data_IF_431155622607
#
_entry.id   IF_431155622607
#
_cell.length_a   1.000
_cell.length_b   1.000
_cell.length_c   1.000
_cell.angle_alpha   90.00
_cell.angle_beta   90.00
_cell.angle_gamma   90.00
#
_symmetry.space_group_name_H-M   'P 1'
#
loop_
_entity.id
_entity.type
_entity.pdbx_description
1 polymer ?
#
# COMPACT_ATOMS: atom_id res chain seq x y z
N UNK A 1 -38.20 11.32 -2.76
CA UNK A 1 -38.99 11.52 -3.52
C UNK A 1 -38.59 10.79 -4.53
N UNK A 2 -38.98 9.36 -5.20
CA UNK A 2 -38.73 7.95 -5.82
C UNK A 2 -39.49 8.90 -7.40
N UNK A 3 -38.07 9.04 -8.43
CA UNK A 3 -38.54 9.35 -9.80
C UNK A 3 -38.81 7.94 -10.31
N UNK A 4 -39.88 7.78 -10.40
CA UNK A 4 -40.49 6.94 -11.31
C UNK A 4 -40.46 7.14 -12.93
N UNK A 5 -39.46 7.26 -13.78
CA UNK A 5 -39.43 7.39 -14.86
C UNK A 5 -39.69 5.76 -16.10
N UNK A 6 -40.60 6.81 -16.60
CA UNK A 6 -41.01 5.68 -18.20
C UNK A 6 -39.70 5.35 -18.93
N UNK A 7 -39.39 3.70 -19.20
CA UNK A 7 -38.42 3.69 -20.05
C UNK A 7 -38.86 4.35 -21.30
N UNK A 8 -37.83 4.55 -21.94
CA UNK A 8 -37.51 5.68 -23.71
C UNK A 8 -38.59 4.52 -24.82
N UNK A 9 -38.60 2.90 -24.50
CA UNK A 9 -38.58 2.14 -25.18
C UNK A 9 -40.93 2.46 -25.42
N UNK A 10 -41.13 3.02 -24.39
CA UNK A 10 -42.90 3.04 -24.47
C UNK A 10 -43.22 4.52 -25.52
N UNK A 11 -42.20 5.23 -25.35
CA UNK A 11 -42.22 6.77 -26.35
C UNK A 11 -42.04 6.05 -27.84
N UNK A 12 -41.50 5.43 -27.85
CA UNK A 12 -40.75 5.30 -29.19
C UNK A 12 -42.10 3.91 -30.05
N UNK A 13 -42.79 3.39 -29.32
CA UNK A 13 -44.58 3.14 -30.03
C UNK A 13 -44.14 4.04 -31.10
N UNK A 14 -45.12 3.19 -32.74
CA UNK A 14 -45.16 3.55 -34.03
C UNK A 14 -44.65 4.44 -34.35
N UNK A 15 -42.86 4.14 -33.81
CA UNK A 15 -41.47 5.13 -34.84
C UNK A 15 -40.94 3.74 -35.67
N UNK A 16 -41.02 4.21 -36.74
CA UNK A 16 -40.26 3.22 -37.94
C UNK A 16 -38.89 2.81 -37.22
N UNK A 17 -37.96 3.68 -36.19
CA UNK A 17 -36.75 3.14 -36.30
C UNK A 17 -36.44 3.09 -34.51
N UNK A 18 -36.99 3.39 -34.01
CA UNK A 18 -36.68 3.45 -31.88
C UNK A 18 -35.66 4.15 -31.94
N UNK A 19 -35.30 5.48 -33.28
CA UNK A 19 -34.17 6.83 -32.65
C UNK A 19 -32.55 5.97 -32.89
N UNK A 20 -32.31 4.38 -33.90
CA UNK A 20 -31.40 3.82 -34.88
C UNK A 20 -31.20 4.42 -36.21
N UNK A 21 -32.00 5.66 -36.20
CA UNK A 21 -31.23 6.17 -37.89
C UNK A 21 -31.89 5.31 -38.51
N UNK A 22 -31.45 5.46 -39.97
CA UNK A 22 -31.79 4.54 -41.13
C UNK A 22 -31.77 3.18 -40.33
N UNK A 23 -33.11 2.26 -41.36
CA UNK A 23 -33.34 0.78 -41.39
C UNK A 23 -31.54 0.25 -41.57
N UNK A 24 -30.93 0.36 -42.34
CA UNK A 24 -29.51 0.14 -42.60
C UNK A 24 -28.71 0.01 -41.30
N UNK A 25 -28.58 0.72 -40.36
CA UNK A 25 -27.99 1.22 -39.14
C UNK A 25 -28.31 0.37 -37.56
N UNK A 26 -27.74 0.03 -36.88
CA UNK A 26 -28.08 -0.73 -35.94
C UNK A 26 -27.90 -2.34 -36.15
N UNK A 27 -27.24 -2.33 -36.66
CA UNK A 27 -27.12 -4.31 -37.21
C UNK A 27 -26.05 -5.01 -36.06
N UNK A 28 -25.55 -5.62 -36.26
CA UNK A 28 -24.49 -6.73 -35.80
C UNK A 28 -23.35 -6.50 -35.54
N UNK A 29 -22.53 -7.40 -34.73
CA UNK A 29 -21.11 -6.60 -34.74
C UNK A 29 -20.16 -5.52 -35.55
N UNK A 30 -20.21 -5.56 -36.91
CA UNK A 30 -20.03 -4.43 -38.13
C UNK A 30 -20.31 -3.45 -37.72
N UNK A 31 -21.53 -3.06 -37.70
CA UNK A 31 -22.06 -1.84 -36.65
C UNK A 31 -21.04 -1.07 -35.57
N UNK A 32 -20.75 -1.91 -34.84
CA UNK A 32 -20.01 -1.39 -33.47
C UNK A 32 -18.65 -1.35 -33.91
N UNK A 33 -18.20 -1.58 -35.06
CA UNK A 33 -16.50 -1.81 -34.93
C UNK A 33 -15.79 -3.16 -34.80
N UNK A 34 -16.74 -4.51 -34.67
CA UNK A 34 -16.44 -5.60 -34.04
C UNK A 34 -16.92 -5.87 -33.03
N UNK A 35 -16.61 -7.40 -32.43
CA UNK A 35 -17.28 -7.55 -30.89
C UNK A 35 -16.02 -7.28 -30.00
N UNK A 36 -16.65 -6.75 -28.99
CA UNK A 36 -15.39 -6.27 -27.22
C UNK A 36 -14.75 -5.40 -27.99
N UNK A 37 -13.26 -5.72 -27.42
CA UNK A 37 -12.10 -4.67 -27.57
C UNK A 37 -11.33 -4.86 -29.25
N UNK A 38 -12.34 -5.51 -29.98
CA UNK A 38 -11.74 -5.75 -31.29
C UNK A 38 -11.62 -3.95 -31.76
N UNK A 39 -10.25 -3.95 -32.50
CA UNK A 39 -9.69 -2.22 -32.76
C UNK A 39 -8.61 -1.50 -31.58
N UNK A 40 -8.24 -2.22 -30.61
CA UNK A 40 -7.85 -2.06 -29.55
C UNK A 40 -6.03 -1.89 -29.66
N UNK A 41 -5.39 -2.36 -30.85
CA UNK A 41 -4.26 -2.03 -31.46
C UNK A 41 -3.30 -3.03 -31.72
N UNK A 42 -3.60 -4.41 -31.80
CA UNK A 42 -2.73 -5.58 -31.89
C UNK A 42 -2.43 -5.65 -33.35
N UNK A 43 -3.81 -5.67 -34.13
CA UNK A 43 -3.40 -5.73 -35.63
C UNK A 43 -4.35 -4.42 -36.23
N UNK A 44 -5.72 -3.78 -35.76
CA UNK A 44 -6.32 -2.77 -35.79
C UNK A 44 -6.58 -1.76 -34.77
N UNK A 45 -6.05 -0.72 -34.80
CA UNK A 45 -5.75 0.40 -33.89
C UNK A 45 -7.19 1.52 -33.84
N UNK A 46 -8.27 1.33 -34.61
CA UNK A 46 -9.46 2.05 -34.80
C UNK A 46 -10.02 2.71 -33.34
N UNK A 47 -9.52 2.16 -32.26
CA UNK A 47 -10.07 2.51 -31.10
C UNK A 47 -8.85 2.67 -30.06
N UNK A 48 -7.30 2.83 -30.38
CA UNK A 48 -6.64 3.40 -29.72
C UNK A 48 -6.50 4.80 -28.83
N UNK A 49 -7.08 5.50 -29.42
CA UNK A 49 -7.21 6.76 -29.51
C UNK A 49 -8.04 7.03 -27.85
N UNK A 50 -9.41 6.32 -28.20
CA UNK A 50 -10.72 6.07 -26.89
C UNK A 50 -10.32 5.12 -25.67
N UNK A 51 -8.94 4.71 -25.78
CA UNK A 51 -9.00 3.80 -25.14
C UNK A 51 -7.50 4.54 -23.79
N UNK A 52 -7.78 5.08 -22.55
CA UNK A 52 -6.92 5.23 -21.51
C UNK A 52 -5.98 4.33 -21.31
N UNK A 53 -6.06 2.75 -20.92
CA UNK A 53 -5.52 1.84 -20.82
C UNK A 53 -5.52 1.01 -21.60
N UNK A 54 -4.94 0.92 -22.41
CA UNK A 54 -4.65 -0.15 -23.68
C UNK A 54 -3.20 -0.65 -23.65
N UNK A 55 -3.29 -1.70 -22.41
CA UNK A 55 -2.17 -2.20 -22.23
C UNK A 55 -1.99 -3.85 -22.98
N UNK A 56 -1.50 -3.21 -24.06
CA UNK A 56 -0.59 -4.26 -24.78
C UNK A 56 0.52 -5.02 -24.74
N UNK A 57 0.99 -5.68 -24.38
CA UNK A 57 2.44 -6.61 -24.17
C UNK A 57 2.42 -6.82 -22.61
N UNK A 58 3.67 -7.66 -22.27
CA UNK A 58 3.68 -7.58 -20.43
C UNK A 58 5.03 -6.86 -20.17
N UNK A 59 5.27 -6.64 -18.74
CA UNK A 59 6.04 -5.50 -18.79
C UNK A 59 6.56 -6.36 -16.73
N UNK A 60 7.76 -6.71 -16.96
CA UNK A 60 8.51 -7.20 -15.43
C UNK A 60 8.25 -9.06 -15.21
N UNK A 61 9.01 -9.32 -14.20
CA UNK A 61 8.36 -10.61 -13.98
C UNK A 61 7.25 -10.94 -12.32
N UNK A 62 6.53 -11.45 -12.42
CA UNK A 62 5.77 -11.99 -10.77
C UNK A 62 6.67 -12.95 -10.54
N UNK A 63 7.13 -12.83 -9.25
CA UNK A 63 7.82 -13.83 -8.25
C UNK A 63 7.05 -14.93 -7.98
N UNK A 64 7.25 -16.35 -8.11
CA UNK A 64 6.54 -17.35 -7.75
C UNK A 64 5.78 -17.73 -6.41
N UNK A 65 6.74 -16.56 -5.48
CA UNK A 65 6.03 -16.12 -4.29
C UNK A 65 5.68 -14.89 -3.97
N UNK A 66 5.12 -14.04 -4.77
CA UNK A 66 4.55 -12.60 -4.45
C UNK A 66 3.83 -12.57 -2.96
N UNK A 67 2.44 -13.57 -3.25
CA UNK A 67 1.89 -13.81 -1.96
C UNK A 67 2.84 -13.54 -0.05
N UNK A 68 3.82 -14.29 -0.35
CA UNK A 68 4.98 -14.22 0.65
C UNK A 68 5.79 -13.10 1.06
N UNK A 69 5.73 -12.44 0.31
CA UNK A 69 6.16 -10.88 0.79
C UNK A 69 5.19 -9.94 1.37
N UNK A 70 5.54 -10.17 2.38
CA UNK A 70 4.73 -9.34 3.66
C UNK A 70 5.17 -7.66 3.47
N UNK A 71 3.75 -6.79 2.98
CA UNK A 71 4.35 -5.41 3.04
C UNK A 71 4.57 -5.39 4.55
N UNK A 72 5.77 -4.49 5.12
CA UNK A 72 5.94 -3.68 5.98
C UNK A 72 5.05 -2.87 6.27
N UNK A 73 4.54 -3.31 7.47
CA UNK A 73 3.42 -1.36 8.19
C UNK A 73 4.71 -0.69 8.63
N UNK A 74 4.76 0.56 7.99
CA UNK A 74 5.48 1.91 8.37
C UNK A 74 4.97 2.96 8.64
N UNK A 75 5.29 3.27 9.53
CA UNK A 75 4.80 4.92 9.97
C UNK A 75 5.96 5.81 9.93
N UNK A 76 5.41 7.29 9.81
CA UNK A 76 6.33 8.23 9.58
C UNK A 76 6.93 8.85 11.08
N UNK A 77 7.77 9.12 11.44
CA UNK A 77 8.09 10.55 12.74
C UNK A 77 7.10 11.75 12.53
N UNK A 78 6.50 12.48 11.45
CA UNK A 78 6.19 13.04 11.46
C UNK A 78 4.27 13.32 11.96
N UNK A 79 4.02 11.93 11.54
CA UNK A 79 2.63 11.07 12.23
C UNK A 79 2.27 11.40 14.15
N UNK A 80 3.65 11.98 14.42
CA UNK A 80 3.29 11.62 16.18
C UNK A 80 3.33 13.38 16.15
N UNK A 81 1.98 14.25 15.77
CA UNK A 81 1.54 15.55 16.18
C UNK A 81 0.53 15.92 17.60
N UNK A 82 0.96 16.71 17.92
CA UNK A 82 0.28 16.35 19.81
C UNK A 82 -1.28 16.66 19.72
N UNK A 83 -2.16 16.49 18.48
CA UNK A 83 -3.80 16.55 18.79
C UNK A 83 -3.65 14.28 18.11
N UNK A 84 -2.52 13.88 17.76
CA UNK A 84 -2.36 12.65 17.49
C UNK A 84 -2.04 11.72 18.48
N UNK A 85 -0.90 12.04 19.39
CA UNK A 85 -0.62 11.64 20.36
C UNK A 85 -1.65 11.89 21.71
N UNK A 86 -2.36 12.92 21.84
CA UNK A 86 -3.52 12.76 22.71
C UNK A 86 -4.67 11.64 22.20
N UNK A 87 -5.14 12.00 21.17
CA UNK A 87 -5.90 10.99 20.51
C UNK A 87 -5.56 9.55 20.82
N UNK A 88 -4.73 9.25 20.99
CA UNK A 88 -4.03 8.55 21.10
C UNK A 88 -3.75 7.57 22.55
N UNK A 89 -3.48 8.82 23.33
CA UNK A 89 -3.54 8.60 24.83
C UNK A 89 -4.95 7.87 25.55
N UNK A 90 -6.06 8.82 24.58
CA UNK A 90 -7.06 8.87 25.27
C UNK A 90 -7.60 6.98 25.21
N UNK A 91 -7.08 6.46 23.62
CA UNK A 91 -7.38 5.18 23.30
C UNK A 91 -6.21 4.36 24.28
N UNK A 92 -5.96 4.52 25.01
CA UNK A 92 -4.82 4.07 25.85
C UNK A 92 -3.50 3.21 25.04
N UNK A 93 -3.16 3.30 23.89
CA UNK A 93 -2.50 3.25 23.24
C UNK A 93 -0.76 3.44 23.47
N UNK A 94 -0.84 4.81 24.01
CA UNK A 94 0.28 5.72 24.15
C UNK A 94 0.44 6.06 25.92
N UNK A 95 1.68 5.49 26.74
CA UNK A 95 1.62 5.75 27.75
C UNK A 95 2.26 7.49 27.48
N UNK A 96 1.92 8.45 29.23
CA UNK A 96 2.29 9.32 29.35
C UNK A 96 3.52 9.13 30.87
N UNK A 97 4.60 9.36 30.76
CA UNK A 97 5.82 8.53 31.62
C UNK A 97 6.39 10.07 31.66
N UNK A 98 6.24 10.87 32.98
CA UNK A 98 6.51 12.35 32.97
C UNK A 98 6.45 13.12 31.92
N UNK A 99 7.46 13.60 31.06
CA UNK A 99 7.54 14.61 29.75
C UNK A 99 7.75 13.53 28.40
N UNK A 100 7.63 12.36 28.46
CA UNK A 100 8.12 11.60 27.29
C UNK A 100 6.61 10.67 27.39
N UNK A 101 6.47 10.65 26.19
CA UNK A 101 5.63 9.74 25.41
C UNK A 101 5.86 8.59 24.73
N UNK A 102 5.45 7.68 25.81
CA UNK A 102 5.96 6.14 25.40
C UNK A 102 5.18 5.47 24.54
N UNK A 103 5.61 5.59 23.56
CA UNK A 103 5.17 4.53 22.09
C UNK A 103 5.53 3.20 21.49
N UNK A 104 4.56 2.45 21.99
CA UNK A 104 5.46 1.21 21.33
C UNK A 104 4.46 1.00 20.08
N UNK A 105 5.71 0.66 19.19
CA UNK A 105 4.86 0.74 17.82
C UNK A 105 4.45 -0.48 17.40
N UNK A 106 5.26 -1.57 17.83
CA UNK A 106 5.21 -3.04 17.71
C UNK A 106 3.55 -3.25 18.24
N UNK A 107 2.83 -3.12 19.12
CA UNK A 107 1.87 -3.30 19.79
C UNK A 107 0.61 -2.46 18.98
N UNK A 108 1.41 -1.05 18.27
CA UNK A 108 -0.22 -0.98 17.43
C UNK A 108 -0.01 -1.43 15.50
N UNK A 109 1.04 -2.58 15.93
CA UNK A 109 1.39 -3.18 14.04
C UNK A 109 2.32 -2.74 13.21
N UNK A 110 3.16 -1.73 13.81
CA UNK A 110 3.90 -1.26 13.22
C UNK A 110 5.55 -1.64 13.12
N UNK A 111 5.99 -2.37 12.25
CA UNK A 111 7.31 -2.55 11.64
C UNK A 111 8.68 -1.91 11.76
N UNK A 112 8.07 -0.78 10.98
CA UNK A 112 9.39 0.09 10.69
C UNK A 112 8.99 1.77 10.49
N UNK A 113 9.64 2.77 11.68
CA UNK A 113 9.63 4.02 11.63
C UNK A 113 10.82 4.44 10.53
N UNK A 114 9.69 5.87 9.63
CA UNK A 114 10.39 6.26 8.62
C UNK A 114 10.74 7.76 9.33
N UNK A 115 11.45 8.57 8.76
CA UNK A 115 11.73 9.92 8.80
C UNK A 115 11.25 10.93 8.22
N UNK A 116 9.73 11.07 8.00
CA UNK A 116 9.53 11.69 6.85
C UNK A 116 8.68 12.84 8.02
N UNK A 117 8.51 14.39 8.02
CA UNK A 117 8.28 15.25 8.82
C UNK A 117 9.15 15.53 9.59
N UNK A 118 8.65 16.21 10.85
CA UNK A 118 9.13 16.53 12.00
C UNK A 118 8.26 16.22 12.88
N UNK A 119 9.00 16.17 14.59
CA UNK A 119 8.33 15.83 15.76
C UNK A 119 8.89 17.23 16.97
N UNK A 120 8.30 17.87 17.09
CA UNK A 120 8.50 18.69 18.74
C UNK A 120 8.18 17.95 19.91
N UNK A 121 7.57 16.66 20.08
CA UNK A 121 7.23 16.04 21.19
C UNK A 121 8.71 15.54 21.52
N UNK A 122 8.89 14.96 22.43
CA UNK A 122 9.90 14.59 23.74
C UNK A 122 9.35 12.48 23.28
N UNK A 123 9.58 12.20 22.41
CA UNK A 123 8.74 10.54 22.32
C UNK A 123 10.27 9.64 22.71
N UNK A 124 9.67 8.34 23.51
CA UNK A 124 10.01 7.09 23.11
C UNK A 124 9.83 6.08 22.97
N UNK A 125 10.13 5.85 21.47
CA UNK A 125 9.31 5.05 20.71
C UNK A 125 10.09 3.57 20.62
N UNK A 126 9.74 2.44 20.63
CA UNK A 126 9.50 1.08 20.24
C UNK A 126 10.08 0.29 19.46
N UNK A 127 10.67 -0.09 18.49
CA UNK A 127 10.27 -0.57 17.27
C UNK A 127 11.34 -1.30 16.41
N UNK A 128 10.78 -2.73 15.92
CA UNK A 128 11.71 -3.53 15.29
C UNK A 128 12.94 -3.20 14.29
N UNK A 129 12.51 -1.72 13.48
CA UNK A 129 13.28 -1.28 12.64
C UNK A 129 13.31 0.00 12.53
N UNK A 130 14.16 0.88 12.42
CA UNK A 130 14.35 2.44 11.86
C UNK A 130 15.27 2.73 10.85
N UNK A 131 14.87 4.29 10.21
CA UNK A 131 16.02 4.74 9.50
C UNK A 131 16.80 5.48 9.88
N UNK A 132 18.06 6.01 9.36
CA UNK A 132 18.71 6.63 9.99
C UNK A 132 18.03 8.30 10.46
N UNK A 133 17.80 8.43 9.10
CA UNK A 133 17.63 10.28 9.41
C UNK A 133 15.84 10.27 10.52
N UNK A 134 15.45 8.80 10.65
CA UNK A 134 14.47 9.19 11.65
C UNK A 134 14.93 9.25 13.09
N UNK A 135 16.16 8.58 13.66
CA UNK A 135 16.74 8.27 14.54
C UNK A 135 17.20 9.82 15.06
N UNK A 136 18.26 10.62 14.02
CA UNK A 136 18.75 12.05 14.18
C UNK A 136 17.16 12.76 14.41
N UNK A 137 16.41 12.38 14.21
CA UNK A 137 14.62 13.82 13.96
C UNK A 137 14.44 13.44 15.39
N UNK A 138 14.48 12.16 15.88
CA UNK A 138 13.80 11.92 17.39
C UNK A 138 14.82 12.32 18.50
N UNK A 139 16.24 12.25 18.12
CA UNK A 139 17.14 13.18 19.21
C UNK A 139 16.88 14.31 19.29
N UNK A 140 16.90 14.89 18.00
CA UNK A 140 16.66 16.39 17.86
C UNK A 140 15.09 17.39 18.63
N UNK A 141 14.75 16.14 18.89
CA UNK A 141 13.29 16.53 19.70
C UNK A 141 13.51 16.70 20.62
N UNK A 142 14.78 15.85 21.56
CA UNK A 142 14.68 15.04 23.02
C UNK A 142 14.14 13.87 23.57
N UNK A 143 14.21 13.24 22.73
CA UNK A 143 13.28 11.51 21.99
C UNK A 143 14.46 10.74 22.13
N UNK A 144 14.01 9.44 22.56
CA UNK A 144 14.76 7.97 22.21
C UNK A 144 14.31 6.94 21.75
N UNK A 145 14.44 6.68 20.73
CA UNK A 145 14.44 5.21 20.53
C UNK A 145 15.02 3.98 20.71
N UNK A 146 14.37 3.04 21.19
CA UNK A 146 14.64 1.54 21.74
C UNK A 146 14.60 0.57 20.84
N UNK A 147 15.19 0.01 19.86
CA UNK A 147 15.21 -1.45 19.49
C UNK A 147 15.05 -2.61 20.11
N UNK A 148 14.15 -3.14 20.72
CA UNK A 148 14.58 -4.53 21.35
C UNK A 148 14.76 -5.82 20.27
N UNK A 149 14.90 -5.42 19.31
CA UNK A 149 15.42 -6.46 17.68
C UNK A 149 16.82 -6.61 18.10
N UNK A 150 17.90 -5.44 18.87
CA UNK A 150 19.80 -5.90 18.45
C UNK A 150 19.54 -6.37 20.19
N UNK A 151 18.91 -6.65 20.89
CA UNK A 151 19.45 -7.50 21.75
C UNK A 151 19.17 -8.93 22.10
N UNK A 152 18.70 -9.01 21.03
CA UNK A 152 18.11 -10.94 21.25
C UNK A 152 19.16 -11.52 19.60
N UNK A 153 20.24 -10.72 19.09
CA UNK A 153 21.41 -11.03 18.21
C UNK A 153 22.75 -11.12 18.72
N UNK A 154 22.89 -10.28 19.83
CA UNK A 154 24.47 -10.81 20.26
C UNK A 154 24.68 -11.78 21.34
N UNK A 155 23.57 -12.37 21.75
CA UNK A 155 23.46 -13.81 22.89
C UNK A 155 23.75 -15.27 22.20
N UNK A 156 23.67 -15.16 21.01
CA UNK A 156 24.26 -16.51 20.15
C UNK A 156 25.42 -16.84 19.23
N UNK A 157 26.68 -16.10 19.35
CA UNK A 157 28.15 -16.55 19.22
C UNK A 157 28.50 -16.64 20.40
N UNK A 158 29.20 -17.47 21.29
CA UNK A 158 30.06 -19.00 20.47
C UNK A 158 29.65 -20.14 21.85
N UNK A 159 29.91 -21.50 21.39
CA UNK A 159 30.76 -22.27 21.88
C UNK A 159 31.69 -23.05 20.66
N UNK A 160 33.10 -22.46 20.71
CA UNK A 160 34.45 -23.52 20.06
C UNK A 160 33.89 -24.37 20.64
N UNK A 161 34.18 -25.66 19.67
CA UNK A 161 34.57 -26.98 19.97
C UNK A 161 35.77 -27.54 19.19
N UNK A 162 37.50 -27.32 19.43
CA UNK A 162 38.40 -27.45 19.24
C UNK A 162 38.22 -29.12 19.00
N UNK A 163 38.28 -29.59 18.26
CA UNK A 163 38.56 -31.32 18.28
C UNK A 163 40.53 -31.23 17.41
N UNK A 164 41.22 -31.34 18.34
CA UNK A 164 42.35 -32.19 17.78
C UNK A 164 42.48 -32.66 17.40
N UNK A 165 43.55 -32.69 16.09
CA UNK A 165 44.32 -33.49 15.03
C UNK A 165 44.49 -34.94 15.72
N UNK A 166 45.03 -35.94 15.96
CA UNK A 166 45.96 -36.72 15.96
C UNK A 166 45.46 -38.39 16.04
N UNK A 167 45.81 -39.17 15.25
CA UNK A 167 46.13 -39.97 14.86
C UNK A 167 46.54 -40.89 13.77
N UNK A 168 47.32 -40.96 13.06
CA UNK A 168 47.80 -42.03 11.80
C UNK A 168 47.38 -43.26 12.32
N UNK A 169 46.82 -44.22 11.40
CA UNK A 169 47.72 -45.69 10.86
C UNK A 169 46.30 -46.08 9.85
#
# INVERSE_FOLDING_TARGET
>A
MVVNKRKKVTKYRAHTTHGGGHRKKRRGAGSRGGRGNAGSGKRAGQKKAGIKDSKLGNKGFTGMNAKSTKKEKTINVGYFTLEKVNKLLEKGSVKKENDFFVVDLSSLGYQKLLGSGNTKLKLKITVDNFVPRAEEKVKAAGGEINSEAKQKAVVKEVPVKETKEEREQ
#
